data_IF_647944234593
#
_entry.id   IF_647944234593
#
_cell.length_a   1.000
_cell.length_b   1.000
_cell.length_c   1.000
_cell.angle_alpha   90.00
_cell.angle_beta   90.00
_cell.angle_gamma   90.00
#
_symmetry.space_group_name_H-M   'P 1'
#
loop_
_entity.id
_entity.type
_entity.pdbx_description
1 polymer ?
#
# COMPACT_ATOMS: atom_id res chain seq x y z
N UNK A 1 7.30 -22.57 40.20
CA UNK A 1 7.11 -21.33 39.04
C UNK A 1 7.67 -21.46 37.78
N UNK A 2 7.72 -23.18 37.34
CA UNK A 2 7.88 -23.40 36.16
C UNK A 2 6.41 -24.06 35.14
N UNK A 3 5.35 -24.13 35.78
CA UNK A 3 3.65 -24.18 35.52
C UNK A 3 3.65 -23.35 34.81
N UNK A 4 3.68 -22.24 35.76
CA UNK A 4 2.91 -20.36 34.74
C UNK A 4 3.26 -20.59 33.35
N UNK A 5 4.86 -20.61 33.21
CA UNK A 5 5.12 -20.35 32.27
C UNK A 5 5.16 -21.25 30.88
N UNK A 6 4.67 -22.96 30.98
CA UNK A 6 4.13 -23.65 30.01
C UNK A 6 2.97 -23.27 29.60
N UNK A 7 1.79 -23.02 30.75
CA UNK A 7 0.65 -22.20 30.20
C UNK A 7 0.06 -21.21 29.18
N UNK A 8 1.35 -20.00 29.48
CA UNK A 8 2.06 -19.14 28.81
C UNK A 8 1.91 -19.26 26.86
N UNK A 9 2.57 -20.25 27.02
CA UNK A 9 3.19 -20.64 25.67
C UNK A 9 2.48 -21.48 24.93
N UNK A 10 1.45 -22.22 25.50
CA UNK A 10 0.33 -23.21 24.92
C UNK A 10 -0.49 -22.16 24.25
N UNK A 11 -1.14 -20.73 24.76
CA UNK A 11 -2.13 -20.00 24.21
C UNK A 11 -1.56 -19.05 23.43
N UNK A 12 0.11 -19.04 23.04
CA UNK A 12 0.01 -18.30 22.23
C UNK A 12 -0.02 -18.96 21.10
N UNK A 13 0.27 -20.25 20.91
CA UNK A 13 0.01 -20.89 19.89
C UNK A 13 -1.17 -21.21 18.66
N UNK A 14 -2.63 -20.98 19.90
CA UNK A 14 -3.95 -20.94 19.40
C UNK A 14 -4.44 -19.91 19.18
N UNK A 15 -3.80 -18.79 19.25
CA UNK A 15 -4.25 -17.31 18.74
C UNK A 15 -2.93 -16.77 18.09
N UNK A 16 -2.68 -17.59 16.75
CA UNK A 16 -2.23 -16.76 15.33
C UNK A 16 -3.29 -16.46 14.56
N UNK A 17 -3.67 -15.58 14.27
CA UNK A 17 -4.54 -15.08 13.35
C UNK A 17 -4.50 -15.96 12.12
N UNK A 18 -5.37 -16.52 11.42
CA UNK A 18 -5.11 -17.09 10.09
C UNK A 18 -4.72 -16.03 9.09
N UNK A 19 -3.01 -16.99 8.91
CA UNK A 19 -2.54 -16.09 7.61
C UNK A 19 -3.23 -16.14 6.11
N UNK A 20 -3.80 -14.86 5.84
CA UNK A 20 -4.75 -14.90 4.97
C UNK A 20 -3.54 -15.24 3.75
N UNK A 21 -4.23 -16.71 3.38
CA UNK A 21 -3.28 -17.41 2.33
C UNK A 21 -3.26 -16.61 0.80
N UNK A 22 -2.92 -15.80 0.32
CA UNK A 22 -3.04 -15.85 -1.07
C UNK A 22 -2.63 -16.76 -1.70
N UNK A 23 -3.70 -17.26 -2.70
CA UNK A 23 -3.71 -18.98 -3.19
C UNK A 23 -2.34 -18.43 -4.37
N UNK A 24 -1.33 -19.54 -4.35
CA UNK A 24 -0.52 -19.19 -5.28
C UNK A 24 -0.68 -18.90 -7.15
N UNK A 25 -1.91 -18.64 -7.21
CA UNK A 25 -2.76 -18.03 -8.40
C UNK A 25 -3.15 -16.75 -8.27
N UNK A 26 -3.32 -15.82 -6.93
CA UNK A 26 -3.33 -14.12 -6.81
C UNK A 26 -2.81 -13.21 -7.40
N UNK A 27 -3.08 -12.16 -8.20
CA UNK A 27 -2.13 -11.38 -8.84
C UNK A 27 -1.63 -10.62 -7.26
N UNK A 28 -0.34 -10.70 -7.50
CA UNK A 28 0.58 -9.85 -6.75
C UNK A 28 0.45 -8.44 -6.43
N UNK A 29 -0.16 -7.84 -5.58
CA UNK A 29 -0.64 -6.80 -5.10
C UNK A 29 -0.28 -5.37 -6.12
N UNK A 30 -0.14 -4.32 -5.81
CA UNK A 30 0.25 -2.97 -6.89
C UNK A 30 0.39 -1.84 -5.95
N UNK A 31 1.15 -1.13 -5.45
CA UNK A 31 1.08 0.35 -5.34
C UNK A 31 1.62 1.30 -6.37
N UNK A 32 0.67 2.49 -6.68
CA UNK A 32 0.96 3.25 -7.44
C UNK A 32 1.49 4.37 -7.21
N UNK A 33 2.25 5.34 -7.27
CA UNK A 33 2.99 6.54 -6.34
C UNK A 33 2.91 7.75 -7.88
N UNK A 34 1.88 8.65 -7.74
CA UNK A 34 1.76 9.68 -8.39
C UNK A 34 3.09 10.43 -8.60
N UNK A 35 2.74 11.28 -9.73
CA UNK A 35 4.39 12.02 -10.02
C UNK A 35 3.69 13.48 -9.66
N UNK A 36 5.02 14.76 -9.68
CA UNK A 36 4.36 15.71 -9.13
C UNK A 36 3.34 16.68 -10.07
N UNK A 37 2.16 17.17 -9.51
CA UNK A 37 0.87 18.09 -10.11
C UNK A 37 0.06 16.95 -10.28
N UNK A 38 -0.16 15.80 -10.25
CA UNK A 38 -0.62 14.74 -10.61
C UNK A 38 -1.21 14.38 -8.78
N UNK A 39 -2.25 13.51 -9.38
CA UNK A 39 -3.11 13.23 -7.80
C UNK A 39 -3.66 11.31 -8.25
N UNK A 40 -3.48 11.01 -7.07
CA UNK A 40 -4.10 9.47 -6.71
C UNK A 40 -5.20 9.46 -7.37
N UNK A 41 -6.43 9.84 -7.78
CA UNK A 41 -7.64 10.19 -7.47
C UNK A 41 -7.89 11.30 -9.09
N UNK A 42 -7.44 11.50 -9.40
CA UNK A 42 -7.72 12.34 -10.84
C UNK A 42 -8.48 11.19 -11.94
N UNK A 43 -9.46 11.61 -12.49
CA UNK A 43 -9.65 10.70 -14.29
C UNK A 43 -9.21 10.44 -14.92
N UNK A 44 -7.82 11.21 -14.77
CA UNK A 44 -6.56 10.66 -15.54
C UNK A 44 -5.20 10.92 -15.21
N UNK A 45 -4.06 10.88 -15.79
CA UNK A 45 -2.33 10.83 -15.32
C UNK A 45 -2.44 9.46 -14.92
N UNK A 46 -1.42 9.10 -14.09
CA UNK A 46 -1.14 7.78 -12.94
C UNK A 46 -2.45 7.01 -12.29
N UNK A 47 -3.70 7.15 -12.54
CA UNK A 47 -5.06 7.19 -11.83
C UNK A 47 -5.51 5.99 -13.23
N UNK A 48 -5.60 6.54 -14.77
CA UNK A 48 -5.78 5.89 -15.54
C UNK A 48 -5.20 4.29 -15.91
N UNK A 49 -3.43 4.21 -15.19
CA UNK A 49 -2.65 3.03 -15.16
C UNK A 49 -4.07 1.87 -14.34
N UNK A 50 -4.13 2.71 -12.95
CA UNK A 50 -4.79 1.62 -12.18
C UNK A 50 -5.97 1.12 -12.42
N UNK A 51 -7.00 1.62 -13.29
CA UNK A 51 -8.51 0.94 -14.40
C UNK A 51 -7.79 0.59 -15.02
N UNK A 52 -6.59 0.39 -16.30
CA UNK A 52 -6.53 -0.23 -17.03
C UNK A 52 -6.18 -1.27 -16.91
N UNK A 53 -4.96 -1.66 -15.70
CA UNK A 53 -4.80 -2.82 -14.79
C UNK A 53 -5.48 -3.73 -14.69
N UNK A 54 -6.58 -2.88 -13.93
CA UNK A 54 -7.75 -3.60 -13.41
C UNK A 54 -8.67 -4.80 -14.07
N UNK A 55 -8.65 -3.75 -15.08
CA UNK A 55 -9.02 -4.96 -16.63
C UNK A 55 -8.25 -5.57 -17.29
N UNK A 56 -7.35 -5.35 -17.07
CA UNK A 56 -6.07 -6.68 -17.81
C UNK A 56 -6.06 -7.81 -17.07
N UNK A 57 -5.50 -7.46 -15.31
CA UNK A 57 -5.14 -8.50 -14.82
C UNK A 57 -5.96 -8.46 -13.34
N UNK A 58 -7.54 -9.43 -14.17
CA UNK A 58 -8.64 -9.61 -12.89
C UNK A 58 -8.25 -9.94 -11.42
N UNK A 59 -8.74 -9.19 -10.71
CA UNK A 59 -8.56 -9.90 -9.00
C UNK A 59 -7.65 -8.80 -8.67
N UNK A 60 -6.42 -8.52 -9.53
CA UNK A 60 -5.40 -7.53 -9.01
C UNK A 60 -5.68 -6.38 -7.94
N UNK A 61 -5.35 -6.36 -6.46
CA UNK A 61 -5.42 -5.25 -5.63
C UNK A 61 -4.20 -4.09 -5.63
N UNK A 62 -4.59 -2.85 -6.02
CA UNK A 62 -4.26 -2.12 -6.85
C UNK A 62 -4.21 -0.53 -5.29
N UNK A 63 -3.50 -0.36 -4.29
CA UNK A 63 -3.33 0.86 -3.90
C UNK A 63 -2.59 1.89 -4.41
N UNK A 64 -3.39 3.16 -4.46
CA UNK A 64 -2.54 4.47 -5.19
C UNK A 64 -2.24 4.93 -3.99
N UNK A 65 -0.90 5.85 -4.12
CA UNK A 65 -0.61 6.68 -2.69
C UNK A 65 -0.99 8.11 -2.71
N UNK A 66 -1.41 8.51 -1.58
CA UNK A 66 -2.12 9.75 -1.69
C UNK A 66 -1.50 10.89 -0.40
N UNK A 67 -1.20 11.88 -0.30
CA UNK A 67 -1.70 12.53 0.43
C UNK A 67 -2.36 13.88 0.95
N UNK A 68 -3.32 13.67 1.50
CA UNK A 68 -4.59 15.00 2.10
C UNK A 68 -5.90 14.16 1.76
N UNK A 69 -6.94 14.94 1.84
CA UNK A 69 -8.27 14.49 2.01
C UNK A 69 -9.13 15.01 0.64
N UNK A 70 -8.95 15.16 -0.16
CA UNK A 70 -8.87 15.51 -1.24
C UNK A 70 -7.75 15.41 -2.47
N UNK A 71 -8.61 14.96 -4.34
CA UNK A 71 -7.26 15.00 -4.66
C UNK A 71 -6.66 16.80 -4.97
N UNK A 72 -7.11 17.42 -5.12
CA UNK A 72 -6.79 18.88 -4.74
C UNK A 72 -5.53 19.12 -4.10
N UNK A 73 -5.72 18.75 -2.74
CA UNK A 73 -5.02 18.52 -1.98
C UNK A 73 -3.48 17.41 -2.50
N UNK A 74 -3.50 16.58 -2.16
CA UNK A 74 -3.08 15.54 -2.84
C UNK A 74 -1.96 16.35 -4.05
N UNK A 75 -2.39 16.40 -4.78
CA UNK A 75 -1.39 17.18 -6.12
C UNK A 75 -0.63 18.75 -5.16
N UNK A 76 -1.27 19.27 -4.47
CA UNK A 76 -0.89 20.29 -4.38
C UNK A 76 0.36 19.69 -3.12
N UNK A 77 0.51 18.69 -2.67
CA UNK A 77 1.35 18.01 -1.62
C UNK A 77 2.75 17.28 -2.24
N UNK A 78 1.91 16.94 -3.52
CA UNK A 78 3.53 16.73 -4.34
C UNK A 78 4.45 17.77 -5.34
N UNK A 79 4.28 19.04 -4.56
CA UNK A 79 4.79 20.36 -4.88
C UNK A 79 5.49 20.23 -3.20
N UNK A 80 4.71 20.64 -2.41
CA UNK A 80 4.52 21.57 -0.96
C UNK A 80 5.15 20.72 0.06
N UNK A 81 5.06 19.60 0.14
CA UNK A 81 4.94 18.23 1.03
C UNK A 81 5.96 17.88 1.38
N UNK A 82 7.04 17.84 2.54
CA UNK A 82 8.41 17.51 2.95
C UNK A 82 8.43 15.85 2.41
N UNK A 83 9.57 16.01 1.50
CA UNK A 83 9.48 14.32 0.65
C UNK A 83 9.94 13.56 1.84
N UNK A 84 10.70 14.11 2.64
CA UNK A 84 11.03 12.70 3.54
C UNK A 84 9.85 12.63 4.51
N UNK A 85 8.52 13.57 5.00
CA UNK A 85 7.46 13.02 5.40
C UNK A 85 6.85 12.10 4.68
N UNK A 86 6.83 12.57 3.27
CA UNK A 86 5.70 12.15 2.52
C UNK A 86 6.24 10.64 2.35
N UNK A 87 7.19 10.02 2.85
CA UNK A 87 8.23 8.99 2.36
C UNK A 87 7.18 8.27 3.97
N UNK A 88 7.67 8.83 5.02
CA UNK A 88 7.01 8.29 6.30
C UNK A 88 5.87 8.00 6.13
N UNK A 89 4.29 8.93 5.94
CA UNK A 89 3.29 8.94 5.82
C UNK A 89 2.73 7.67 4.56
N UNK A 90 3.75 7.75 4.04
CA UNK A 90 3.67 6.41 2.91
C UNK A 90 4.02 4.98 3.21
N UNK A 91 4.88 4.78 4.25
CA UNK A 91 4.97 3.72 4.68
C UNK A 91 4.56 3.18 5.84
N UNK A 92 3.98 4.59 6.60
CA UNK A 92 2.58 4.16 7.41
C UNK A 92 0.99 3.91 6.60
N UNK A 93 0.99 4.33 5.41
CA UNK A 93 -0.20 3.78 4.80
C UNK A 93 -0.13 2.40 4.73
N UNK A 94 1.15 2.17 3.95
CA UNK A 94 0.89 0.76 3.04
C UNK A 94 1.59 -0.33 4.33
N UNK A 95 2.11 -0.01 5.53
CA UNK A 95 2.43 -0.95 6.81
C UNK A 95 1.07 -1.26 7.30
N UNK A 96 -0.03 -0.60 7.41
CA UNK A 96 -1.53 -0.41 7.74
C UNK A 96 -2.54 -1.40 6.86
N UNK A 97 -2.25 -1.57 5.89
CA UNK A 97 -2.69 -2.37 4.83
C UNK A 97 -2.32 -3.58 4.72
N UNK A 98 -3.87 -4.40 4.95
CA UNK A 98 -3.12 -6.25 5.28
C UNK A 98 -3.32 -6.30 4.00
N UNK A 99 -3.91 -6.08 3.12
CA UNK A 99 -3.60 -6.95 1.31
C UNK A 99 -2.48 -6.39 0.58
N UNK A 100 -1.76 -5.78 2.01
CA UNK A 100 -0.06 -5.68 1.08
C UNK A 100 1.14 -6.56 2.24
N UNK A 101 0.35 -7.13 3.33
CA UNK A 101 1.21 -7.55 4.35
C UNK A 101 2.17 -9.02 3.60
N UNK A 102 1.65 -9.45 2.70
CA UNK A 102 2.64 -10.53 1.93
C UNK A 102 3.13 -10.08 0.69
N UNK A 103 3.60 -9.09 0.96
CA UNK A 103 4.46 -8.01 -0.27
C UNK A 103 3.29 -7.91 -1.35
N UNK A 104 3.99 -6.45 -1.89
CA UNK A 104 3.42 -5.68 -3.43
C UNK A 104 4.80 -5.52 -4.41
N UNK A 105 4.52 -5.32 -5.55
CA UNK A 105 5.29 -4.99 -6.75
C UNK A 105 4.63 -3.36 -6.26
N UNK A 106 5.53 -2.45 -6.31
CA UNK A 106 5.48 -1.47 -6.79
C UNK A 106 5.70 0.05 -8.41
N UNK A 107 4.95 0.93 -8.57
CA UNK A 107 5.43 1.71 -10.04
C UNK A 107 5.16 3.07 -9.17
N UNK A 108 5.87 3.92 -9.63
CA UNK A 108 6.20 5.14 -9.49
C UNK A 108 6.23 5.99 -10.71
N UNK A 109 5.48 6.91 -10.91
CA UNK A 109 5.35 7.75 -11.88
C UNK A 109 6.41 9.01 -11.74
N UNK A 110 7.24 9.57 -12.54
CA UNK A 110 7.89 10.99 -12.62
C UNK A 110 9.18 10.76 -11.19
N UNK A 111 8.63 11.85 -10.31
CA UNK A 111 9.12 12.04 -9.10
C UNK A 111 8.73 10.79 -7.93
N UNK A 112 7.32 10.33 -8.59
CA UNK A 112 7.24 8.93 -7.42
C UNK A 112 8.00 7.94 -7.73
N UNK A 113 8.81 7.73 -8.80
CA UNK A 113 9.88 6.24 -8.79
C UNK A 113 11.06 6.47 -8.02
N UNK A 114 11.30 7.67 -7.29
CA UNK A 114 12.41 7.93 -6.29
C UNK A 114 12.13 7.78 -5.61
N UNK A 115 11.01 7.75 -4.77
CA UNK A 115 10.44 7.58 -3.50
C UNK A 115 9.69 6.11 -2.81
N UNK A 116 9.76 5.63 -4.04
CA UNK A 116 9.95 4.04 -3.77
C UNK A 116 11.53 3.23 -3.76
#
# INVERSE_FOLDING_TARGET
MADFLFAALTIALFFSPPASSASEDDPVPLVIWSGMGDSCCYEYGAYQFKVVLERLIPGIYIKMVAFGKTPTEDSYNSFFLNSNKQVELACDLLSSDEMLANGFNAMGFSQGSQFL
#
